data_IF_852489932173
#
_entry.id   IF_852489932173
#
_cell.length_a   1.000
_cell.length_b   1.000
_cell.length_c   1.000
_cell.angle_alpha   90.00
_cell.angle_beta   90.00
_cell.angle_gamma   90.00
#
_symmetry.space_group_name_H-M   'P 1'
#
loop_
_entity.id
_entity.type
_entity.pdbx_description
1 polymer ?
#
# COMPACT_ATOMS: atom_id res chain seq x y z
N UNK A 1 11.71 -17.99 -0.94
CA UNK A 1 11.05 -17.26 -0.10
C UNK A 1 10.92 -17.89 1.38
N UNK A 2 11.28 -17.89 2.10
CA UNK A 2 11.39 -18.62 3.49
C UNK A 2 10.79 -17.57 4.16
N UNK A 3 9.83 -17.94 4.83
CA UNK A 3 8.76 -16.88 6.33
C UNK A 3 10.06 -17.18 7.28
N UNK A 4 10.09 -16.02 7.96
CA UNK A 4 10.81 -16.02 9.29
C UNK A 4 9.86 -16.09 10.48
N UNK A 5 10.06 -17.25 11.04
CA UNK A 5 9.56 -17.33 12.59
C UNK A 5 9.16 -16.32 13.13
N UNK A 6 10.56 -15.52 13.67
CA UNK A 6 10.59 -14.68 14.68
C UNK A 6 9.48 -13.06 14.17
N UNK A 7 9.72 -12.32 12.70
CA UNK A 7 9.20 -11.33 12.64
C UNK A 7 8.17 -11.36 11.47
N UNK A 8 7.67 -10.30 10.86
CA UNK A 8 6.77 -10.89 9.77
C UNK A 8 7.46 -9.81 8.25
N UNK A 9 8.40 -10.68 7.92
CA UNK A 9 8.93 -10.56 7.14
C UNK A 9 9.61 -11.53 5.90
N UNK A 10 9.50 -11.83 4.55
CA UNK A 10 9.78 -12.75 3.92
C UNK A 10 11.59 -12.02 3.61
N UNK A 11 12.33 -13.55 3.66
CA UNK A 11 14.23 -13.47 3.37
C UNK A 11 13.95 -13.77 2.22
N UNK A 12 14.69 -12.98 0.98
CA UNK A 12 14.61 -13.47 -0.29
C UNK A 12 16.46 -13.87 -0.12
N UNK A 13 16.73 -15.45 -0.61
CA UNK A 13 17.94 -15.56 -0.40
C UNK A 13 18.32 -15.95 -1.70
N UNK A 14 19.39 -15.88 -2.31
CA UNK A 14 19.86 -16.10 -4.24
C UNK A 14 21.21 -16.60 -3.50
N UNK A 15 21.35 -17.92 -3.76
CA UNK A 15 23.02 -18.52 -3.96
C UNK A 15 23.39 -19.16 -2.37
N UNK A 16 22.08 -19.25 -1.39
CA UNK A 16 22.14 -19.02 0.15
C UNK A 16 22.75 -17.73 0.78
N UNK A 17 23.04 -16.55 -0.31
CA UNK A 17 23.23 -15.25 0.69
C UNK A 17 21.99 -14.69 0.67
N UNK A 18 21.86 -13.65 1.92
CA UNK A 18 20.92 -12.92 2.11
C UNK A 18 21.04 -11.77 1.40
N UNK A 19 19.98 -11.28 0.54
CA UNK A 19 19.74 -10.35 -0.42
C UNK A 19 19.10 -9.63 0.06
N UNK A 20 17.92 -9.75 0.36
CA UNK A 20 16.88 -8.69 1.05
C UNK A 20 16.09 -9.18 1.70
N UNK A 21 15.63 -8.39 2.73
CA UNK A 21 14.29 -8.57 3.80
C UNK A 21 13.17 -7.94 2.83
N UNK A 22 12.12 -8.61 2.65
CA UNK A 22 10.91 -8.52 2.48
C UNK A 22 9.56 -8.31 3.12
N UNK A 23 9.59 -6.64 3.94
CA UNK A 23 8.92 -7.25 4.99
C UNK A 23 7.39 -7.00 4.94
N UNK A 24 6.59 -7.82 5.33
CA UNK A 24 5.06 -8.41 4.67
C UNK A 24 4.30 -6.62 4.40
N UNK A 25 4.69 -5.53 5.33
CA UNK A 25 4.14 -4.28 4.99
C UNK A 25 4.51 -3.36 3.85
N UNK A 26 5.37 -3.97 2.79
CA UNK A 26 5.63 -3.59 1.91
C UNK A 26 4.70 -3.87 0.44
N UNK A 27 3.84 -4.87 0.69
CA UNK A 27 3.13 -5.55 -0.45
C UNK A 27 1.58 -4.27 -0.07
N UNK A 28 1.39 -4.24 -1.38
CA UNK A 28 0.68 -2.83 -1.67
C UNK A 28 -1.14 -3.64 -2.01
N UNK A 29 -1.16 -5.10 -1.30
CA UNK A 29 -2.09 -5.85 -1.41
C UNK A 29 -2.67 -5.98 0.01
N UNK A 30 -1.89 -5.42 1.32
CA UNK A 30 -2.56 -5.22 2.67
C UNK A 30 -3.56 -3.45 2.37
N UNK A 31 -2.86 -2.66 1.86
CA UNK A 31 -3.49 -1.48 1.45
C UNK A 31 -4.83 -1.38 0.99
N UNK A 32 -4.68 -2.50 -0.54
CA UNK A 32 -6.14 -2.73 -1.34
C UNK A 32 -7.21 -3.20 -0.41
N UNK A 33 -6.86 -4.23 0.46
CA UNK A 33 -7.28 -5.06 1.13
C UNK A 33 -8.13 -3.98 2.16
N UNK A 34 -7.94 -3.63 2.47
CA UNK A 34 -7.68 -2.27 3.77
C UNK A 34 -9.45 -1.63 3.46
N UNK A 35 -8.37 -0.84 1.89
CA UNK A 35 -9.39 0.24 1.09
C UNK A 35 -10.89 -0.51 0.72
N UNK A 36 -10.62 -1.64 0.03
CA UNK A 36 -12.20 -2.52 -0.52
C UNK A 36 -13.20 -3.13 0.88
N UNK A 37 -12.39 -3.08 2.27
CA UNK A 37 -13.10 -4.01 3.02
C UNK A 37 -13.69 -2.28 4.07
N UNK A 38 -13.46 -1.32 4.20
CA UNK A 38 -13.88 0.07 4.35
C UNK A 38 -14.89 0.47 3.88
N UNK A 39 -14.99 0.17 2.08
CA UNK A 39 -16.10 0.89 1.26
C UNK A 39 -17.29 -0.21 1.47
N UNK A 40 -16.71 -1.84 1.52
CA UNK A 40 -17.71 -2.26 2.21
C UNK A 40 -18.53 -2.31 3.25
N UNK A 41 -17.94 -1.87 4.41
CA UNK A 41 -18.31 -2.01 5.96
C UNK A 41 -19.40 -0.28 5.41
N UNK A 42 -18.80 0.92 4.98
CA UNK A 42 -19.60 1.87 4.76
C UNK A 42 -20.56 1.92 3.64
N UNK A 43 -21.12 0.98 3.01
CA UNK A 43 -21.87 0.96 2.03
C UNK A 43 -22.97 2.01 2.11
N UNK A 44 -23.20 2.39 1.04
CA UNK A 44 -24.21 3.55 0.50
C UNK A 44 -25.37 2.87 -0.83
N UNK A 45 -25.16 3.54 -1.94
CA UNK A 45 -26.16 2.97 -2.95
C UNK A 45 -24.92 2.06 -3.66
N UNK A 46 -25.26 0.75 -3.38
CA UNK A 46 -24.91 -0.14 -4.52
C UNK A 46 -23.93 0.25 -5.85
N UNK A 47 -24.49 0.92 -6.69
CA UNK A 47 -23.92 1.33 -7.86
C UNK A 47 -22.96 1.89 -7.36
N UNK A 48 -23.04 3.21 -6.52
CA UNK A 48 -21.96 4.29 -6.33
C UNK A 48 -20.95 3.53 -5.60
N UNK A 49 -21.16 2.77 -4.94
CA UNK A 49 -19.96 2.18 -4.15
C UNK A 49 -19.20 1.21 -5.23
N UNK A 50 -20.04 0.22 -6.53
CA UNK A 50 -19.03 -0.55 -7.55
C UNK A 50 -17.79 0.62 -7.36
N UNK A 51 -18.61 1.62 -8.52
CA UNK A 51 -17.89 2.47 -9.35
C UNK A 51 -16.54 3.21 -8.47
N UNK A 52 -16.84 3.67 -7.16
CA UNK A 52 -15.92 4.22 -6.32
C UNK A 52 -14.88 3.70 -6.01
N UNK A 53 -15.14 2.11 -5.29
CA UNK A 53 -14.23 0.87 -5.40
C UNK A 53 -13.20 0.65 -6.46
N UNK A 54 -14.17 0.49 -7.70
CA UNK A 54 -12.79 0.28 -8.56
C UNK A 54 -12.18 1.60 -9.23
N UNK A 55 -12.82 2.66 -9.17
CA UNK A 55 -11.99 4.13 -9.69
C UNK A 55 -10.73 3.96 -8.04
N UNK A 56 -10.96 3.56 -7.02
CA UNK A 56 -9.94 3.72 -6.05
C UNK A 56 -8.95 3.06 -6.18
N UNK A 57 -9.64 1.82 -6.45
CA UNK A 57 -8.93 0.56 -6.56
C UNK A 57 -7.57 0.79 -7.75
N UNK A 58 -8.13 1.46 -8.80
CA UNK A 58 -7.39 1.72 -9.83
C UNK A 58 -6.18 2.93 -9.58
N UNK A 59 -6.74 3.80 -8.77
CA UNK A 59 -5.96 4.86 -8.27
C UNK A 59 -4.66 4.73 -7.23
N UNK A 60 -5.27 3.56 -6.41
CA UNK A 60 -3.99 3.13 -5.39
C UNK A 60 -3.51 2.37 -5.87
N UNK A 61 -3.65 1.96 -6.70
CA UNK A 61 -2.85 1.05 -8.40
C UNK A 61 -1.78 1.80 -8.62
N UNK A 62 -2.20 2.93 -9.23
CA UNK A 62 -1.23 4.01 -9.84
C UNK A 62 -0.19 4.41 -8.72
N UNK A 63 -0.84 4.92 -7.98
CA UNK A 63 0.24 5.27 -7.01
C UNK A 63 0.85 4.35 -6.17
N UNK A 64 0.63 3.20 -6.37
CA UNK A 64 1.39 2.22 -5.87
C UNK A 64 2.40 1.89 -7.38
N UNK A 65 2.28 2.48 -8.58
CA UNK A 65 3.28 1.77 -9.53
C UNK A 65 4.18 3.16 -9.37
N UNK A 66 3.88 4.07 -8.95
CA UNK A 66 4.57 5.26 -8.94
C UNK A 66 5.66 5.24 -7.33
N UNK A 67 5.21 4.96 -6.43
CA UNK A 67 5.85 4.43 -5.49
C UNK A 67 7.26 3.19 -5.85
N UNK A 68 6.62 2.20 -6.31
CA UNK A 68 7.78 1.31 -6.77
C UNK A 68 9.18 2.30 -7.85
N UNK A 69 9.00 3.31 -9.19
CA UNK A 69 9.75 4.13 -9.44
C UNK A 69 10.32 5.05 -8.72
N UNK A 70 9.90 5.66 -7.93
CA UNK A 70 10.86 6.45 -6.42
C UNK A 70 11.34 5.54 -5.97
N UNK A 71 11.14 4.97 -5.38
CA UNK A 71 12.11 3.65 -4.21
C UNK A 71 13.16 3.37 -5.01
N UNK A 72 13.15 2.70 -6.40
CA UNK A 72 14.16 1.91 -7.26
C UNK A 72 15.03 3.67 -7.14
N UNK A 73 14.58 4.84 -7.75
CA UNK A 73 14.90 6.05 -7.70
C UNK A 73 16.36 6.37 -6.91
N UNK A 74 15.62 6.32 -5.34
CA UNK A 74 15.06 6.88 -3.93
C UNK A 74 16.75 6.11 -3.60
N UNK A 75 16.45 4.80 -3.70
CA UNK A 75 17.62 3.60 -3.03
C UNK A 75 18.87 3.82 -3.90
N UNK A 76 19.03 3.49 -5.19
CA UNK A 76 19.93 4.38 -6.37
C UNK A 76 20.71 5.30 -5.95
N UNK A 77 19.94 6.38 -5.33
CA UNK A 77 20.72 8.10 -5.09
C UNK A 77 21.39 8.01 -3.89
N UNK A 78 20.41 7.57 -2.97
CA UNK A 78 20.28 7.70 -1.27
C UNK A 78 20.42 6.38 -0.35
N UNK A 79 21.63 5.23 -0.44
CA UNK A 79 21.29 3.91 -0.45
C UNK A 79 21.58 3.94 1.88
N UNK A 80 22.38 4.99 2.30
CA UNK A 80 22.72 4.97 3.60
C UNK A 80 20.80 5.25 4.09
N UNK A 81 19.76 6.28 3.40
CA UNK A 81 18.57 6.75 3.84
C UNK A 81 17.26 5.50 3.87
N UNK A 82 17.92 4.17 3.13
CA UNK A 82 17.13 2.95 2.21
C UNK A 82 16.19 2.85 3.66
N UNK A 83 16.47 2.47 4.67
CA UNK A 83 15.95 1.96 6.01
C UNK A 83 14.66 2.84 6.41
N UNK A 84 14.68 4.40 6.34
CA UNK A 84 13.99 5.20 6.58
C UNK A 84 12.75 5.49 5.76
N UNK A 85 13.18 5.55 4.54
CA UNK A 85 12.45 5.80 3.31
C UNK A 85 11.58 4.80 3.02
N UNK A 86 12.02 3.24 3.54
CA UNK A 86 10.73 2.23 3.45
C UNK A 86 10.52 1.97 4.46
N UNK A 87 10.59 2.33 5.69
CA UNK A 87 10.18 2.06 7.22
C UNK A 87 8.94 3.16 7.14
N UNK A 88 9.25 4.66 6.97
CA UNK A 88 8.08 5.78 7.46
C UNK A 88 7.45 6.16 5.91
N UNK A 89 8.44 7.11 4.77
CA UNK A 89 7.92 7.67 4.03
C UNK A 89 6.72 7.11 2.90
N UNK A 90 7.58 6.05 2.21
CA UNK A 90 6.70 5.15 1.29
C UNK A 90 5.10 4.73 1.98
N UNK A 91 4.99 4.12 3.34
CA UNK A 91 3.74 3.80 3.67
C UNK A 91 3.25 4.75 4.18
N UNK A 92 3.49 5.68 4.26
CA UNK A 92 2.63 7.16 4.81
C UNK A 92 2.05 7.93 3.85
N UNK A 93 2.72 7.69 2.67
CA UNK A 93 2.22 8.41 1.16
C UNK A 93 0.65 7.80 1.00
N UNK A 94 0.95 6.34 0.83
CA UNK A 94 -0.28 5.33 0.22
C UNK A 94 -0.99 5.68 1.32
N UNK A 95 -1.15 5.44 2.77
CA UNK A 95 -1.83 5.58 4.00
C UNK A 95 -2.91 6.76 3.90
N UNK A 96 -2.23 8.16 3.65
CA UNK A 96 -2.17 9.54 3.40
C UNK A 96 -3.26 8.77 2.62
N UNK A 97 -3.42 9.08 1.30
CA UNK A 97 -4.02 9.08 -0.05
C UNK A 97 -5.37 8.22 0.18
N UNK A 98 -5.24 6.69 0.98
CA UNK A 98 -6.16 5.72 1.02
C UNK A 98 -7.15 7.05 2.08
N UNK A 99 -6.80 7.40 3.20
CA UNK A 99 -7.58 8.15 4.04
C UNK A 99 -8.39 9.45 3.60
N UNK A 100 -7.63 10.38 2.54
CA UNK A 100 -8.12 10.94 1.80
C UNK A 100 -9.30 10.65 1.03
N UNK A 101 -9.17 9.41 0.61
CA UNK A 101 -10.54 8.65 -0.17
C UNK A 101 -11.53 8.29 0.62
N UNK A 102 -11.09 7.59 1.76
CA UNK A 102 -12.08 7.21 2.76
C UNK A 102 -13.17 8.60 3.09
N UNK A 103 -12.29 9.47 3.80
CA UNK A 103 -12.92 11.05 4.06
C UNK A 103 -13.77 11.46 3.00
N UNK A 104 -13.45 11.21 1.84
CA UNK A 104 -13.95 11.88 0.55
C UNK A 104 -15.45 10.96 0.03
N UNK A 105 -15.46 9.79 0.14
CA UNK A 105 -16.50 8.83 0.33
C UNK A 105 -17.22 8.94 1.37
N UNK A 106 -17.23 9.21 2.67
CA UNK A 106 -17.93 9.08 3.65
C UNK A 106 -18.87 10.47 3.99
N UNK A 107 -17.85 11.45 3.35
CA UNK A 107 -18.47 12.66 3.19
C UNK A 107 -19.84 12.89 1.75
N UNK A 108 -19.26 12.27 0.65
CA UNK A 108 -19.99 12.38 -0.08
C UNK A 108 -20.83 11.68 -0.63
N UNK A 109 -20.99 10.26 -0.10
CA UNK A 109 -21.91 8.77 -0.15
C UNK A 109 -22.18 8.49 0.78
N UNK A 110 -21.73 8.46 2.12
CA UNK A 110 -22.13 7.72 2.99
C UNK A 110 -23.17 8.57 4.27
N UNK A 111 -23.52 9.91 3.69
CA UNK A 111 -24.37 10.50 4.58
C UNK A 111 -25.65 10.77 3.60
N UNK A 112 -26.14 9.88 2.81
CA UNK A 112 -27.25 10.12 1.55
C UNK A 112 -27.79 8.51 1.72
#
# INVERSE_FOLDING_TARGET
MVPDAAEPFYKVMVNDAYVARVIEGCNSVSVLILFVTFIIAFRGSVKNTIVYATGGVVFLYLVNLFRIVVLTIAVYKYPEYTESLHGLVFPSIIYGAMLILWVFWVRRFARK
#
